data_IF_069982325980
#
_entry.id   IF_069982325980
#
_cell.length_a   1.000
_cell.length_b   1.000
_cell.length_c   1.000
_cell.angle_alpha   90.00
_cell.angle_beta   90.00
_cell.angle_gamma   90.00
#
_symmetry.space_group_name_H-M   'P 1'
#
loop_
_entity.id
_entity.type
_entity.pdbx_description
1 polymer ?
#
# COMPACT_ATOMS: atom_id res chain seq x y z
N UNK A 1 15.19 6.49 -15.74
CA UNK A 1 14.87 8.07 -15.44
C UNK A 1 15.74 7.95 -14.29
N UNK A 2 16.20 8.72 -13.51
CA UNK A 2 17.11 9.14 -12.40
C UNK A 2 15.94 9.41 -11.61
N UNK A 3 15.83 8.72 -10.32
CA UNK A 3 14.23 9.52 -9.72
C UNK A 3 15.00 10.25 -7.85
N UNK A 4 16.10 10.25 -8.33
CA UNK A 4 16.93 10.91 -7.01
C UNK A 4 16.34 10.38 -5.36
N UNK A 5 16.39 9.43 -5.75
CA UNK A 5 16.09 8.43 -4.15
C UNK A 5 17.19 8.40 -3.49
N UNK A 6 18.18 7.83 -4.07
CA UNK A 6 19.21 7.76 -3.13
C UNK A 6 19.73 8.08 -1.78
N UNK A 7 19.90 7.58 -0.85
CA UNK A 7 20.22 8.10 0.59
C UNK A 7 18.57 8.68 1.36
N UNK A 8 17.58 8.56 0.56
CA UNK A 8 16.10 8.82 1.19
C UNK A 8 15.75 7.84 2.01
N UNK A 9 14.99 7.97 3.04
CA UNK A 9 15.02 6.94 3.88
C UNK A 9 13.40 6.50 3.83
N UNK A 10 12.79 5.24 3.19
CA UNK A 10 11.60 4.94 3.55
C UNK A 10 11.06 4.16 4.38
N UNK A 11 10.34 4.23 5.02
CA UNK A 11 9.33 3.13 5.33
C UNK A 11 7.85 2.76 4.65
N UNK A 12 7.87 0.87 4.61
CA UNK A 12 6.48 0.86 3.95
C UNK A 12 6.25 0.03 4.97
N UNK A 13 4.73 0.39 5.29
CA UNK A 13 4.39 -0.42 6.15
C UNK A 13 3.72 -1.89 5.66
N UNK A 14 3.26 -2.97 6.34
CA UNK A 14 3.12 -4.45 5.96
C UNK A 14 3.85 -4.69 4.52
N UNK A 15 5.07 -4.68 5.05
CA UNK A 15 6.19 -4.79 3.62
C UNK A 15 6.82 -6.10 3.50
N UNK A 16 6.00 -6.95 3.95
CA UNK A 16 6.59 -8.37 4.01
C UNK A 16 5.89 -9.30 2.77
N UNK A 17 5.01 -8.84 2.02
CA UNK A 17 4.70 -9.90 0.85
C UNK A 17 3.41 -8.94 -0.07
N UNK A 18 3.19 -8.90 -0.90
CA UNK A 18 2.37 -8.64 -1.97
C UNK A 18 2.79 -6.92 -2.62
N UNK A 19 1.99 -6.19 -2.36
CA UNK A 19 2.11 -4.80 -3.48
C UNK A 19 3.42 -3.89 -2.19
N UNK A 20 3.79 -4.22 -0.77
CA UNK A 20 4.23 -3.78 0.35
C UNK A 20 5.29 -4.25 -0.10
N UNK A 21 5.68 -5.48 -0.49
CA UNK A 21 6.99 -6.37 -1.07
C UNK A 21 7.65 -5.69 -1.92
N UNK A 22 7.17 -5.85 -2.91
CA UNK A 22 7.27 -4.50 -4.49
C UNK A 22 7.32 -3.82 -4.27
N UNK A 23 6.50 -2.40 -3.59
CA UNK A 23 6.88 -1.19 -3.32
C UNK A 23 8.77 -1.15 -2.55
N UNK A 24 8.72 -2.17 -1.72
CA UNK A 24 9.96 -1.73 -0.91
C UNK A 24 10.75 -2.45 -1.50
N UNK A 25 11.21 -2.88 -2.53
CA UNK A 25 12.20 -3.75 -3.51
C UNK A 25 12.28 -2.28 -4.62
N UNK A 26 11.54 -2.15 -4.94
CA UNK A 26 11.64 -1.07 -6.32
C UNK A 26 12.34 0.38 -5.73
N UNK A 27 12.05 0.72 -4.05
CA UNK A 27 12.51 1.80 -3.65
C UNK A 27 14.43 1.79 -3.34
N UNK A 28 14.24 0.17 -2.96
CA UNK A 28 15.62 -0.14 -2.83
C UNK A 28 16.35 -0.07 -3.99
N UNK A 29 15.84 -0.49 -4.93
CA UNK A 29 16.56 -0.59 -6.32
C UNK A 29 16.94 0.60 -6.89
N UNK A 30 16.12 1.89 -6.71
CA UNK A 30 16.50 3.13 -6.66
C UNK A 30 16.84 4.24 -5.86
N UNK A 31 17.77 3.37 -4.96
CA UNK A 31 19.05 3.39 -3.72
C UNK A 31 18.31 4.02 -2.36
N UNK A 32 17.23 3.86 -2.16
CA UNK A 32 16.49 4.04 -0.89
C UNK A 32 17.74 2.87 0.34
N UNK A 33 17.53 3.97 1.49
CA UNK A 33 17.22 2.92 2.55
C UNK A 33 15.44 2.49 2.63
N UNK A 34 15.67 1.61 2.87
CA UNK A 34 14.10 0.85 3.20
C UNK A 34 13.81 0.44 4.66
N UNK A 35 12.57 0.38 5.52
CA UNK A 35 12.84 0.04 6.77
C UNK A 35 11.38 -1.04 6.52
N UNK A 36 11.66 -2.25 6.66
CA UNK A 36 11.00 -3.40 6.22
C UNK A 36 10.04 -3.56 7.61
N UNK A 37 8.84 -3.68 7.40
CA UNK A 37 8.07 -3.54 8.21
C UNK A 37 6.75 -4.85 8.08
N UNK A 38 6.86 -5.72 9.01
CA UNK A 38 5.98 -6.67 9.45
C UNK A 38 5.87 -6.87 10.92
N UNK A 39 4.70 -7.79 11.18
CA UNK A 39 4.69 -8.36 12.17
C UNK A 39 5.22 -9.54 13.24
N UNK A 40 5.77 -10.60 11.76
CA UNK A 40 6.34 -11.64 12.14
C UNK A 40 8.06 -11.78 11.97
N UNK A 41 9.22 -11.71 12.52
CA UNK A 41 10.79 -11.61 12.52
C UNK A 41 10.79 -11.82 11.43
N UNK A 42 10.62 -13.57 10.97
CA UNK A 42 10.91 -14.07 10.34
C UNK A 42 10.98 -14.13 8.50
N UNK A 43 9.34 -13.53 8.59
CA UNK A 43 9.03 -12.77 7.56
C UNK A 43 9.96 -11.45 6.94
N UNK A 44 10.14 -10.50 8.02
CA UNK A 44 10.40 -9.41 8.07
C UNK A 44 12.75 -9.66 7.46
N UNK A 45 12.99 -10.75 7.87
CA UNK A 45 14.09 -11.43 7.95
C UNK A 45 14.41 -12.09 6.62
N UNK A 46 13.44 -12.86 5.82
CA UNK A 46 13.12 -13.40 4.08
C UNK A 46 12.69 -12.08 3.37
N UNK A 47 12.59 -11.46 3.72
CA UNK A 47 11.93 -10.42 2.44
C UNK A 47 13.35 -9.45 3.06
N UNK A 48 14.11 -9.28 3.82
CA UNK A 48 15.74 -8.55 3.44
C UNK A 48 16.39 -9.20 2.65
N UNK A 49 16.51 -10.87 2.89
CA UNK A 49 17.32 -11.78 1.74
C UNK A 49 16.70 -12.35 0.69
N UNK A 50 15.14 -11.49 0.69
CA UNK A 50 14.54 -11.67 -1.09
C UNK A 50 15.49 -10.05 -1.50
N UNK A 51 15.29 -9.19 -0.90
CA UNK A 51 15.77 -8.00 -1.71
C UNK A 51 16.99 -8.08 -2.03
N UNK A 52 18.39 -8.77 -0.72
CA UNK A 52 19.40 -8.61 -0.87
C UNK A 52 19.83 -9.80 -2.13
N UNK A 53 18.98 -10.81 -2.90
CA UNK A 53 19.56 -11.40 -3.66
C UNK A 53 19.62 -10.98 -5.24
N UNK A 54 18.28 -10.07 -5.04
CA UNK A 54 18.37 -8.73 -6.14
C UNK A 54 19.12 -7.76 -6.19
N UNK A 55 19.51 -7.09 -5.05
CA UNK A 55 19.85 -5.81 -4.51
C UNK A 55 21.13 -5.88 -3.37
N UNK A 56 22.67 -6.49 -3.77
CA UNK A 56 23.19 -6.86 -2.61
C UNK A 56 23.67 -5.80 -1.79
N UNK A 57 23.81 -3.96 -2.73
CA UNK A 57 24.22 -3.07 -2.03
C UNK A 57 23.12 -2.38 -1.47
N UNK A 58 21.98 -3.01 -1.22
CA UNK A 58 20.39 -1.99 -0.81
C UNK A 58 20.68 -1.87 1.14
N UNK A 59 20.51 -1.05 1.07
CA UNK A 59 20.46 -0.46 2.60
C UNK A 59 19.20 -1.18 3.09
N UNK A 60 18.81 -1.90 3.97
CA UNK A 60 17.42 -2.32 4.21
C UNK A 60 17.54 -2.55 6.34
N UNK A 61 16.46 -2.14 6.44
CA UNK A 61 16.15 -1.90 8.03
C UNK A 61 15.21 -2.64 8.43
N UNK A 62 15.27 -3.83 9.95
CA UNK A 62 14.07 -4.07 10.44
C UNK A 62 13.20 -2.96 11.26
N UNK A 63 12.21 -3.07 11.09
CA UNK A 63 10.53 -2.55 12.00
C UNK A 63 9.69 -4.00 12.27
N UNK A 64 9.74 -4.49 13.17
CA UNK A 64 8.91 -5.77 13.66
C UNK A 64 8.10 -5.27 14.47
N UNK A 65 6.86 -5.08 14.54
CA UNK A 65 5.63 -4.43 14.94
C UNK A 65 4.62 -4.67 14.46
N UNK A 66 3.32 -4.99 14.94
CA UNK A 66 1.81 -5.00 14.63
C UNK A 66 1.70 -3.54 14.32
N UNK A 67 1.46 -2.55 13.56
CA UNK A 67 0.84 -1.76 13.45
C UNK A 67 -0.54 -1.14 13.37
N UNK A 68 -1.21 -2.60 12.86
CA UNK A 68 -2.89 -2.61 14.47
C UNK A 68 -2.52 -2.20 15.12
N UNK A 69 -1.94 -1.86 15.71
CA UNK A 69 -2.05 -1.24 17.75
C UNK A 69 -1.68 0.04 17.82
N UNK A 70 -1.64 0.38 18.94
CA UNK A 70 -0.72 2.13 18.79
C UNK A 70 0.16 1.94 19.14
N UNK A 71 0.81 0.59 20.28
CA UNK A 71 2.22 0.40 20.95
C UNK A 71 3.39 -0.47 19.91
N UNK A 72 2.39 -0.91 18.54
CA UNK A 72 3.33 -1.29 17.57
C UNK A 72 3.68 -0.08 16.46
N UNK A 73 2.65 0.86 16.49
CA UNK A 73 3.33 2.43 15.82
C UNK A 73 4.27 2.83 16.74
N UNK A 74 3.88 3.16 18.34
CA UNK A 74 5.29 3.53 19.09
C UNK A 74 6.25 3.17 18.83
N UNK A 75 6.57 1.75 18.88
CA UNK A 75 7.75 1.14 18.73
C UNK A 75 8.32 1.77 17.09
N UNK A 76 7.79 1.61 15.72
CA UNK A 76 8.11 2.21 14.97
C UNK A 76 8.61 3.37 15.09
N UNK A 77 8.03 4.24 15.38
CA UNK A 77 8.52 5.60 15.83
C UNK A 77 9.92 5.80 16.43
N UNK A 78 9.30 4.65 17.43
CA UNK A 78 11.46 4.96 18.68
C UNK A 78 12.25 4.63 17.14
N UNK A 79 12.35 3.76 16.61
CA UNK A 79 13.24 2.94 15.68
C UNK A 79 13.73 3.66 14.83
N UNK A 80 12.50 4.22 14.13
CA UNK A 80 12.50 4.96 12.53
C UNK A 80 12.40 6.53 13.04
N UNK A 81 12.99 7.36 14.09
CA UNK A 81 12.24 8.82 14.40
C UNK A 81 12.20 9.83 13.03
N UNK A 82 12.73 9.69 12.11
CA UNK A 82 12.70 10.21 10.92
C UNK A 82 12.46 9.84 10.08
N UNK A 83 11.89 9.58 8.79
CA UNK A 83 11.70 9.49 7.51
C UNK A 83 11.52 9.93 6.74
N UNK A 84 11.84 10.11 5.27
CA UNK A 84 11.59 11.18 3.94
C UNK A 84 10.54 10.87 3.48
N UNK A 85 9.91 9.33 3.59
CA UNK A 85 8.97 8.91 2.60
C UNK A 85 8.27 7.61 3.88
N UNK A 86 6.91 8.01 3.61
CA UNK A 86 5.98 6.84 4.25
C UNK A 86 4.90 6.40 3.28
N UNK A 87 5.26 5.14 3.37
CA UNK A 87 4.47 4.35 2.24
C UNK A 87 3.24 3.90 3.17
N UNK A 88 2.29 4.18 3.87
CA UNK A 88 1.03 3.36 3.92
C UNK A 88 0.04 2.52 3.33
N UNK A 89 0.86 1.20 3.67
CA UNK A 89 0.73 0.02 2.44
C UNK A 89 0.00 -0.83 3.75
N UNK A 90 -0.24 -1.31 5.10
CA UNK A 90 -0.67 -1.70 5.68
C UNK A 90 -1.97 -1.90 5.28
N UNK A 91 -2.81 -3.49 5.51
CA UNK A 91 -4.43 -3.30 5.45
C UNK A 91 -5.11 -4.53 4.81
N UNK A 92 -5.57 -5.16 5.88
CA UNK A 92 -6.19 -6.16 5.94
C UNK A 92 -7.71 -5.99 4.83
N UNK A 93 -8.01 -7.11 3.97
CA UNK A 93 -9.53 -7.33 3.16
C UNK A 93 -9.85 -8.43 3.82
N UNK A 94 -11.34 -8.82 3.48
CA UNK A 94 -11.69 -9.89 3.80
C UNK A 94 -13.27 -9.68 3.11
N UNK A 95 -13.23 -10.97 2.30
CA UNK A 95 -14.89 -10.84 1.65
C UNK A 95 -15.66 -11.29 3.14
N UNK A 96 -17.12 -10.71 3.32
CA UNK A 96 -18.09 -11.05 4.23
C UNK A 96 -19.59 -10.00 3.71
N UNK A 97 -20.56 -11.12 4.16
CA UNK A 97 -21.64 -10.45 3.52
C UNK A 97 -22.32 -9.66 4.92
N UNK A 98 -22.60 -8.46 4.47
CA UNK A 98 -23.19 -6.97 5.41
C UNK A 98 -23.60 -7.44 6.47
N UNK A 99 -24.78 -8.21 6.55
CA UNK A 99 -25.44 -9.09 7.66
C UNK A 99 -24.82 -9.62 8.58
N UNK A 100 -23.94 -9.87 8.29
CA UNK A 100 -22.73 -11.10 9.02
C UNK A 100 -21.69 -10.42 9.53
N UNK A 101 -21.37 -9.16 9.35
CA UNK A 101 -20.17 -8.37 9.94
C UNK A 101 -20.18 -8.21 11.38
N UNK A 102 -19.91 -8.41 12.35
CA UNK A 102 -20.16 -7.79 13.81
C UNK A 102 -19.38 -6.60 13.94
N UNK A 103 -20.06 -5.44 14.95
CA UNK A 103 -19.20 -4.76 15.06
C UNK A 103 -17.61 -4.97 15.53
N UNK A 104 -17.24 -5.98 15.89
CA UNK A 104 -15.84 -5.61 16.28
C UNK A 104 -14.84 -6.12 14.98
N UNK A 105 -15.10 -6.81 13.84
CA UNK A 105 -14.82 -6.52 12.48
C UNK A 105 -14.53 -5.51 11.64
N UNK A 106 -15.84 -4.42 12.28
CA UNK A 106 -16.09 -2.92 11.46
C UNK A 106 -14.44 -2.35 12.21
N UNK A 107 -14.11 -2.45 13.69
CA UNK A 107 -13.38 -1.96 14.51
C UNK A 107 -11.75 -2.34 13.99
N UNK A 108 -11.62 -3.71 14.03
CA UNK A 108 -10.25 -4.50 13.82
C UNK A 108 -10.22 -3.82 11.88
N UNK A 109 -11.09 -3.24 11.18
CA UNK A 109 -10.46 -3.29 10.37
C UNK A 109 -10.31 -1.24 10.25
N UNK A 110 -11.27 -0.58 11.12
CA UNK A 110 -11.08 0.86 11.28
C UNK A 110 -9.46 0.90 11.68
N UNK A 111 -9.18 0.11 13.05
CA UNK A 111 -7.71 0.03 13.47
C UNK A 111 -6.55 -0.52 12.52
N UNK A 112 -6.97 -1.22 11.92
CA UNK A 112 -5.74 -1.55 11.22
C UNK A 112 -5.75 -1.06 9.88
N UNK A 113 -6.43 -0.51 8.73
CA UNK A 113 -6.58 0.18 7.60
C UNK A 113 -6.39 1.47 7.90
N UNK A 114 -6.95 1.89 8.75
CA UNK A 114 -7.15 3.50 9.30
C UNK A 114 -6.27 3.82 10.05
N UNK A 115 -6.04 3.42 11.16
CA UNK A 115 -5.17 4.18 12.48
C UNK A 115 -3.79 3.95 12.26
N UNK A 116 -3.53 2.87 11.79
CA UNK A 116 -2.02 2.54 11.64
C UNK A 116 -1.57 3.95 10.85
N UNK A 117 -1.79 3.78 9.68
CA UNK A 117 -1.60 5.45 8.94
C UNK A 117 -1.72 6.74 9.49
N UNK A 118 -3.26 7.11 10.41
CA UNK A 118 -3.28 8.22 10.81
C UNK A 118 -2.02 8.37 12.29
N UNK A 119 -1.53 7.32 12.91
CA UNK A 119 -0.40 7.36 14.07
C UNK A 119 0.68 7.46 13.43
N UNK A 120 1.33 7.25 12.21
CA UNK A 120 2.03 6.82 11.64
C UNK A 120 2.32 8.06 10.87
N UNK A 121 1.31 8.74 9.99
CA UNK A 121 1.70 10.33 9.28
C UNK A 121 0.93 11.31 10.25
N UNK A 122 0.19 11.18 11.67
CA UNK A 122 0.44 12.48 12.51
C UNK A 122 1.91 12.63 13.04
N UNK A 123 2.85 11.62 13.29
CA UNK A 123 3.88 11.36 13.56
C UNK A 123 5.47 12.52 12.68
N UNK A 124 5.55 11.28 11.09
CA UNK A 124 5.98 11.63 10.45
C UNK A 124 5.25 13.56 9.58
N UNK A 125 4.41 13.52 9.20
CA UNK A 125 3.95 14.78 8.37
C UNK A 125 4.56 16.01 9.20
N UNK A 126 4.48 16.59 10.69
CA UNK A 126 4.45 17.52 11.22
C UNK A 126 6.13 17.70 10.47
N UNK A 127 7.55 16.86 10.60
CA UNK A 127 8.41 16.40 10.89
C UNK A 127 8.89 16.82 9.17
N UNK A 128 8.00 16.35 8.40
CA UNK A 128 8.46 16.33 6.85
C UNK A 128 8.02 18.10 6.95
N UNK A 129 6.67 18.55 7.17
CA UNK A 129 6.88 20.08 7.22
C UNK A 129 7.70 20.64 7.86
N UNK A 130 7.98 20.89 9.02
CA UNK A 130 8.84 21.34 9.54
C UNK A 130 10.57 21.60 8.74
N UNK A 131 10.73 20.20 8.07
CA UNK A 131 11.95 20.51 7.09
C UNK A 131 12.04 20.89 5.52
N UNK A 132 10.62 20.99 5.73
CA UNK A 132 10.17 21.29 3.79
C UNK A 132 10.32 20.48 3.09
N UNK A 133 10.51 18.85 3.14
CA UNK A 133 10.47 18.28 2.64
C UNK A 133 9.40 16.47 3.14
N UNK A 134 9.30 15.91 1.73
CA UNK A 134 8.49 14.43 2.43
C UNK A 134 7.37 14.33 1.43
N UNK A 135 7.46 12.54 1.37
CA UNK A 135 6.54 11.89 0.52
C UNK A 135 5.60 11.19 1.43
N UNK A 136 4.37 11.67 1.20
CA UNK A 136 2.88 10.72 1.75
C UNK A 136 2.09 9.46 0.92
N UNK A 137 2.02 8.26 0.78
CA UNK A 137 1.39 8.23 0.20
C UNK A 137 0.86 6.34 0.85
N UNK A 138 -0.79 6.65 0.65
CA UNK A 138 -1.40 5.97 0.88
C UNK A 138 -1.85 4.78 0.18
N UNK A 139 -1.85 3.75 0.19
CA UNK A 139 -2.02 2.69 -0.56
C UNK A 139 -3.80 2.09 -0.06
N UNK A 140 -4.62 2.77 -1.18
CA UNK A 140 -5.94 2.56 -0.83
C UNK A 140 -6.38 1.47 -1.85
N UNK A 141 -7.76 1.45 -2.57
CA UNK A 141 -8.06 0.38 -3.44
C UNK A 141 -9.31 1.07 -4.24
N UNK A 142 -9.43 0.42 -5.68
CA UNK A 142 -10.02 1.02 -6.54
C UNK A 142 -11.99 0.61 -5.91
N UNK A 143 -11.94 0.04 -4.95
CA UNK A 143 -13.02 -0.60 -3.67
C UNK A 143 -13.28 0.86 -2.97
N UNK A 144 -12.40 1.90 -2.77
CA UNK A 144 -12.94 3.22 -2.74
C UNK A 144 -13.95 4.07 -3.34
N UNK A 145 -13.59 3.91 -4.50
CA UNK A 145 -15.15 4.65 -5.18
C UNK A 145 -16.14 3.86 -6.22
N UNK A 146 -15.23 2.20 -5.97
CA UNK A 146 -16.37 1.36 -6.85
C UNK A 146 -16.99 0.52 -5.13
N UNK A 147 -17.61 0.47 -4.44
CA UNK A 147 -17.32 -0.34 -3.00
C UNK A 147 -17.89 -1.80 -3.79
N UNK A 148 -17.25 -2.82 -3.40
CA UNK A 148 -17.90 -4.33 -3.66
C UNK A 148 -19.09 -4.43 -2.37
N UNK A 149 -20.11 -5.46 -2.48
CA UNK A 149 -21.11 -5.13 -1.82
C UNK A 149 -20.61 -6.30 -0.92
N UNK A 150 -19.80 -7.41 -1.07
CA UNK A 150 -18.87 -8.30 -0.20
C UNK A 150 -17.66 -7.96 0.35
N UNK A 151 -17.44 -6.90 0.67
CA UNK A 151 -16.44 -5.64 0.96
C UNK A 151 -16.83 -4.49 1.81
N UNK A 152 -18.02 -4.57 2.34
CA UNK A 152 -18.24 -3.35 2.67
C UNK A 152 -17.87 -2.32 3.41
N UNK A 153 -17.15 -3.20 4.88
CA UNK A 153 -15.95 -2.51 5.36
C UNK A 153 -15.12 -2.60 4.96
N UNK A 154 -14.15 -3.16 4.27
CA UNK A 154 -12.79 -2.80 3.44
C UNK A 154 -13.27 -1.18 3.22
N UNK A 155 -13.76 -1.30 1.97
CA UNK A 155 -14.59 -0.59 0.95
C UNK A 155 -14.65 0.47 1.83
N UNK A 156 -15.89 0.85 2.93
CA UNK A 156 -15.64 2.58 3.95
C UNK A 156 -14.09 2.50 4.16
N UNK A 157 -13.02 2.04 4.81
CA UNK A 157 -11.90 2.54 5.12
C UNK A 157 -11.19 2.77 4.15
N UNK A 158 -11.39 2.00 2.49
CA UNK A 158 -10.34 2.20 1.63
C UNK A 158 -11.16 3.89 1.28
N UNK A 159 -12.42 4.28 1.30
CA UNK A 159 -12.88 5.45 0.62
C UNK A 159 -12.45 6.96 2.14
N UNK A 160 -12.26 6.30 3.05
CA UNK A 160 -11.81 6.68 4.03
C UNK A 160 -9.94 7.32 3.93
N UNK A 161 -9.92 6.69 3.65
CA UNK A 161 -7.98 6.63 3.05
C UNK A 161 -7.63 8.10 2.32
N UNK A 162 -8.72 8.12 1.22
CA UNK A 162 -9.07 9.11 0.31
C UNK A 162 -9.38 10.74 0.74
N UNK A 163 -10.07 10.71 1.27
CA UNK A 163 -10.90 11.51 2.36
C UNK A 163 -9.68 12.13 3.14
N UNK A 164 -8.83 11.35 4.50
CA UNK A 164 -7.67 11.36 4.70
C UNK A 164 -6.57 12.03 4.10
N UNK A 165 -6.27 11.28 3.47
CA UNK A 165 -5.05 11.81 2.30
C UNK A 165 -5.18 13.41 1.84
N UNK A 166 -6.44 13.50 1.38
CA UNK A 166 -7.10 14.97 0.92
C UNK A 166 -7.05 16.22 1.79
N UNK A 167 -7.60 15.58 2.89
CA UNK A 167 -6.80 16.83 4.35
C UNK A 167 -6.26 16.86 4.53
N UNK A 168 -5.35 15.66 4.52
CA UNK A 168 -3.45 16.15 4.87
C UNK A 168 -2.56 16.92 4.31
N UNK A 169 -3.75 16.37 2.92
CA UNK A 169 -2.23 17.64 1.79
C UNK A 169 -2.40 19.38 2.09
N UNK A 170 -3.73 19.48 2.61
CA UNK A 170 -3.62 21.12 2.49
C UNK A 170 -2.85 21.70 4.14
N UNK A 171 -2.65 20.49 4.75
CA UNK A 171 -1.55 20.89 5.68
C UNK A 171 -0.03 21.34 5.37
N UNK A 172 -0.09 20.95 3.61
CA UNK A 172 1.53 21.19 3.25
C UNK A 172 1.47 22.15 2.33
N UNK A 173 0.51 23.07 2.43
CA UNK A 173 0.82 24.25 1.77
C UNK A 173 1.63 25.01 2.09
N UNK A 174 2.38 25.34 0.87
CA UNK A 174 3.86 26.20 0.77
C UNK A 174 4.81 25.70 0.94
N UNK A 175 5.27 24.34 1.28
CA UNK A 175 6.22 23.79 1.11
C UNK A 175 6.28 22.14 0.27
N UNK A 176 7.59 21.49 0.23
CA UNK A 176 7.75 20.61 -0.88
C UNK A 176 7.17 19.02 -0.05
N UNK A 177 6.09 19.14 0.33
CA UNK A 177 5.67 17.59 1.12
C UNK A 177 4.40 17.63 0.55
N UNK A 178 4.56 16.37 0.11
CA UNK A 178 3.11 15.93 -0.74
C UNK A 178 2.36 14.58 -0.31
N UNK A 179 1.23 14.91 -0.51
CA UNK A 179 0.48 13.73 0.44
C UNK A 179 -0.34 13.37 -0.59
N UNK A 180 -0.30 11.40 -1.05
CA UNK A 180 -1.28 11.14 -2.35
C UNK A 180 -1.66 9.78 -1.72
N UNK A 181 -3.07 9.63 -2.48
CA UNK A 181 -3.75 7.80 -2.51
C UNK A 181 -3.23 7.73 -3.49
N UNK A 182 -2.63 6.07 -3.82
CA UNK A 182 -2.85 5.06 -5.03
C UNK A 182 -4.03 4.49 -4.75
N UNK A 183 -4.66 4.44 -6.00
CA UNK A 183 -5.45 2.97 -5.64
C UNK A 183 -5.61 1.72 -6.99
N UNK A 184 -4.53 0.79 -6.65
CA UNK A 184 -4.50 -0.34 -7.17
C UNK A 184 -6.17 -0.61 -7.38
N UNK A 185 -5.80 -1.79 -8.68
CA UNK A 185 -7.37 -2.75 -9.01
C UNK A 185 -6.96 -4.60 -8.45
N UNK A 186 -7.51 -5.11 -8.77
CA UNK A 186 -7.76 -6.56 -8.35
C UNK A 186 -5.92 -6.90 -8.97
N UNK A 187 -5.06 -7.05 -7.90
CA UNK A 187 -3.56 -7.32 -8.13
C UNK A 187 -3.35 -8.87 -7.80
N UNK A 188 -1.85 -9.15 -8.64
CA UNK A 188 -1.66 -10.71 -8.38
C UNK A 188 -0.77 -11.01 -7.33
N UNK A 189 -1.46 -11.04 -6.14
CA UNK A 189 -0.19 -10.96 -4.82
C UNK A 189 -0.18 -12.73 -4.45
N UNK A 190 0.38 -12.97 -3.31
CA UNK A 190 0.61 -14.26 -2.78
C UNK A 190 -0.99 -14.44 -2.19
N UNK A 191 -1.43 -13.41 -1.45
CA UNK A 191 -3.02 -13.75 -1.08
C UNK A 191 -3.79 -13.95 -2.00
N UNK A 192 -3.78 -13.03 -2.92
CA UNK A 192 -4.85 -13.36 -4.70
C UNK A 192 -4.58 -14.89 -5.13
N UNK A 193 -3.87 -15.09 -4.99
CA UNK A 193 -3.03 -16.34 -5.47
C UNK A 193 -3.71 -17.71 -4.93
N UNK A 194 -3.68 -17.64 -3.55
CA UNK A 194 -4.14 -18.14 -2.16
C UNK A 194 -5.76 -18.43 -2.96
N UNK A 195 -6.03 -16.92 -3.19
CA UNK A 195 -7.98 -17.33 -3.60
C UNK A 195 -8.44 -17.23 -4.68
N UNK A 196 -7.78 -17.54 -5.42
CA UNK A 196 -7.84 -17.95 -6.67
C UNK A 196 -8.39 -19.80 -6.68
N UNK A 197 -6.91 -20.32 -6.23
CA UNK A 197 -7.32 -21.57 -5.87
C UNK A 197 -8.51 -21.99 -4.81
N UNK A 198 -8.57 -20.93 -3.67
CA UNK A 198 -9.33 -21.31 -3.15
C UNK A 198 -10.82 -21.13 -3.96
N UNK A 199 -10.87 -20.29 -4.58
CA UNK A 199 -12.75 -19.83 -5.80
C UNK A 199 -12.77 -21.27 -6.41
N UNK A 200 -11.51 -21.46 -7.04
CA UNK A 200 -11.57 -22.96 -8.00
C UNK A 200 -11.06 -23.79 -7.81
N UNK A 201 -11.25 -25.09 -6.73
CA UNK A 201 -10.79 -26.15 -5.94
C UNK A 201 -11.17 -27.16 -6.79
N UNK A 202 -12.01 -27.59 -7.70
CA UNK A 202 -12.45 -28.56 -8.40
C UNK A 202 -11.72 -28.93 -9.65
N UNK A 203 -10.71 -27.34 -10.18
CA UNK A 203 -10.66 -27.69 -11.65
C UNK A 203 -8.87 -27.57 -11.11
N UNK A 204 -8.22 -28.41 -12.74
CA UNK A 204 -6.71 -28.37 -12.60
C UNK A 204 -6.36 -26.83 -13.54
N UNK A 205 -6.62 -25.72 -13.49
CA UNK A 205 -6.12 -24.50 -13.81
C UNK A 205 -5.11 -24.32 -13.32
N UNK A 206 -4.23 -23.89 -14.30
CA UNK A 206 -3.23 -22.75 -14.15
C UNK A 206 -3.73 -21.66 -13.78
N UNK A 207 -2.62 -20.59 -12.65
CA UNK A 207 -2.67 -19.48 -12.44
C UNK A 207 -3.16 -18.58 -13.15
N UNK A 208 -2.74 -18.64 -14.42
CA UNK A 208 -3.30 -18.09 -15.55
C UNK A 208 -4.40 -18.04 -16.57
N UNK A 209 -5.04 -19.31 -16.13
CA UNK A 209 -6.75 -19.67 -17.02
C UNK A 209 -7.14 -19.45 -15.35
N UNK A 210 -7.28 -19.19 -14.13
CA UNK A 210 -7.92 -19.07 -12.51
C UNK A 210 -7.98 -17.39 -13.05
N UNK A 211 -7.18 -16.68 -13.81
CA UNK A 211 -7.26 -15.41 -13.32
C UNK A 211 -8.12 -15.07 -14.61
N UNK A 212 -7.48 -15.39 -15.66
CA UNK A 212 -8.41 -14.86 -16.95
C UNK A 212 -10.18 -15.04 -16.58
N UNK A 213 -10.39 -16.57 -15.87
CA UNK A 213 -11.36 -17.02 -15.54
C UNK A 213 -12.24 -15.61 -14.66
N UNK A 214 -11.50 -15.33 -13.45
CA UNK A 214 -11.95 -14.53 -12.03
C UNK A 214 -11.96 -13.12 -12.84
N UNK A 215 -10.69 -12.55 -13.86
CA UNK A 215 -11.29 -11.19 -14.08
C UNK A 215 -12.37 -11.16 -15.29
N UNK A 216 -12.68 -12.34 -16.38
CA UNK A 216 -14.20 -12.46 -16.86
C UNK A 216 -15.36 -12.28 -15.78
N UNK A 217 -15.11 -13.31 -15.15
CA UNK A 217 -16.20 -12.87 -14.10
C UNK A 217 -16.84 -12.13 -12.78
N UNK A 218 -15.39 -11.32 -12.44
CA UNK A 218 -15.68 -10.60 -11.14
C UNK A 218 -15.38 -9.66 -11.55
N UNK A 219 -14.44 -9.46 -12.88
CA UNK A 219 -13.78 -7.88 -12.91
C UNK A 219 -14.28 -7.60 -14.66
N UNK A 220 -15.59 -7.63 -15.19
CA UNK A 220 -15.81 -7.81 -16.85
C UNK A 220 -15.61 -6.24 -17.16
N UNK A 221 -15.54 -5.05 -16.39
CA UNK A 221 -15.04 -3.99 -17.03
C UNK A 221 -13.46 -3.40 -16.65
N UNK A 222 -12.77 -4.35 -16.56
CA UNK A 222 -11.12 -3.91 -16.62
C UNK A 222 -11.13 -4.02 -17.83
N UNK A 223 -10.16 -3.17 -18.50
CA UNK A 223 -9.87 -2.82 -19.97
C UNK A 223 -8.82 -3.25 -20.27
N UNK A 224 -7.94 -4.06 -19.06
CA UNK A 224 -6.92 -4.98 -19.35
C UNK A 224 -6.84 -6.32 -19.27
N UNK A 225 -7.90 -6.43 -19.00
CA UNK A 225 -8.42 -7.73 -18.61
C UNK A 225 -7.53 -9.22 -17.71
N UNK A 226 -6.93 -8.73 -17.01
CA UNK A 226 -5.64 -9.29 -16.26
C UNK A 226 -5.78 -8.76 -15.01
N UNK A 227 -5.13 -9.43 -13.79
CA UNK A 227 -4.57 -8.92 -12.49
C UNK A 227 -3.50 -8.07 -12.56
N UNK A 228 -3.71 -6.87 -12.07
CA UNK A 228 -2.34 -5.73 -11.87
C UNK A 228 -1.06 -6.77 -11.61
N UNK A 229 0.22 -6.42 -11.84
CA UNK A 229 1.41 -6.62 -11.32
C UNK A 229 1.91 -6.48 -10.36
N UNK A 230 2.07 -6.63 -8.88
CA UNK A 230 2.71 -5.67 -7.88
C UNK A 230 3.65 -4.85 -8.39
N UNK A 231 4.67 -5.34 -9.04
CA UNK A 231 5.78 -4.03 -9.78
C UNK A 231 4.98 -3.34 -10.69
N UNK A 232 4.10 -3.01 -11.17
CA UNK A 232 3.35 -2.06 -12.00
C UNK A 232 3.16 -0.72 -10.60
N UNK A 233 2.44 -1.62 -10.11
CA UNK A 233 2.28 -0.55 -8.72
C UNK A 233 3.60 -0.32 -7.81
N UNK A 234 4.37 -0.63 -7.62
CA UNK A 234 5.74 -0.44 -7.22
C UNK A 234 6.64 0.71 -7.56
N UNK A 235 6.34 0.35 -9.10
CA UNK A 235 6.97 1.67 -9.95
C UNK A 235 6.39 2.97 -9.96
N UNK A 236 5.12 3.09 -9.78
CA UNK A 236 4.15 3.93 -9.82
C UNK A 236 4.36 4.66 -8.58
N UNK A 237 4.14 4.08 -7.17
CA UNK A 237 4.65 4.29 -5.81
C UNK A 237 6.29 5.02 -5.76
N UNK A 238 7.47 4.69 -6.28
CA UNK A 238 8.48 5.25 -6.43
C UNK A 238 8.68 5.98 -7.29
N UNK A 239 8.35 6.15 -8.02
CA UNK A 239 7.75 7.77 -9.08
C UNK A 239 7.48 8.81 -8.29
N UNK A 240 6.50 8.17 -7.92
CA UNK A 240 5.47 9.46 -6.51
C UNK A 240 6.15 9.56 -5.43
N UNK A 241 6.94 8.81 -5.19
CA UNK A 241 7.98 8.98 -3.91
C UNK A 241 9.23 9.96 -4.25
N UNK A 242 9.61 9.84 -5.15
CA UNK A 242 10.82 10.61 -5.61
C UNK A 242 10.22 12.19 -5.86
N UNK A 243 11.26 13.64 -5.62
CA UNK A 243 11.17 14.81 -5.97
C UNK A 243 10.44 15.45 -7.41
N UNK A 244 10.90 14.23 -8.48
CA UNK A 244 10.08 14.52 -9.47
C UNK A 244 8.49 14.54 -9.89
N UNK A 245 8.08 14.05 -9.05
CA UNK A 245 6.19 14.29 -8.46
C UNK A 245 5.69 15.36 -7.78
N UNK A 246 6.51 16.34 -7.78
CA UNK A 246 6.33 17.24 -6.65
C UNK A 246 5.49 17.98 -7.18
N UNK A 247 4.69 18.16 -8.63
CA UNK A 247 3.42 18.87 -8.72
C UNK A 247 2.15 17.70 -8.46
N UNK A 248 2.64 16.41 -8.25
CA UNK A 248 1.37 15.62 -7.79
C UNK A 248 0.83 15.81 -6.15
N UNK A 249 0.11 16.22 -5.93
CA UNK A 249 -0.51 16.62 -4.10
C UNK A 249 -1.58 16.63 -4.02
N UNK A 250 -2.01 15.87 -2.92
CA UNK A 250 -4.13 15.65 -2.71
C UNK A 250 -4.55 15.04 -3.66
N UNK A 251 -4.07 13.74 -4.00
CA UNK A 251 -4.35 13.44 -5.67
C UNK A 251 -4.85 11.83 -5.06
N UNK A 252 -5.85 11.50 -5.75
CA UNK A 252 -6.36 10.37 -5.90
C UNK A 252 -6.10 9.74 -7.34
N UNK A 253 -4.78 8.73 -7.17
CA UNK A 253 -4.33 8.38 -8.38
C UNK A 253 -4.53 6.79 -9.00
N UNK A 254 -5.47 6.36 -9.86
CA UNK A 254 -5.65 5.49 -10.12
C UNK A 254 -4.78 4.58 -10.67
N UNK A 255 -4.59 3.21 -10.25
CA UNK A 255 -3.36 1.66 -11.63
C UNK A 255 -4.09 0.69 -11.20
N UNK A 256 -5.80 0.80 -11.86
CA UNK A 256 -7.02 0.15 -11.89
C UNK A 256 -6.86 -0.95 -13.01
N UNK A 257 -5.90 -0.38 -14.14
CA UNK A 257 -6.71 -1.71 -15.41
C UNK A 257 -7.87 -1.23 -16.35
N UNK A 258 -8.22 0.00 -15.90
CA UNK A 258 -9.31 0.50 -16.52
C UNK A 258 -10.49 -0.36 -15.81
N UNK A 259 -10.55 -0.40 -14.68
CA UNK A 259 -11.09 -1.33 -14.03
C UNK A 259 -12.85 -0.02 -13.52
N UNK A 260 -12.33 1.21 -13.02
CA UNK A 260 -13.10 1.92 -12.65
C UNK A 260 -13.97 2.46 -14.02
N UNK A 261 -15.05 2.33 -14.19
CA UNK A 261 -15.79 3.50 -15.12
C UNK A 261 -16.04 4.86 -14.63
N UNK A 262 -15.20 5.37 -14.30
CA UNK A 262 -15.44 6.68 -13.94
C UNK A 262 -14.00 8.11 -14.84
N UNK A 263 -14.68 9.16 -15.46
CA UNK A 263 -13.15 10.41 -15.63
C UNK A 263 -13.00 10.54 -14.56
N UNK A 264 -13.24 10.58 -13.24
CA UNK A 264 -12.54 11.33 -11.86
C UNK A 264 -12.66 10.24 -10.85
#
# INVERSE_FOLDING_TARGET
MNLNLKGKVALVTGSTSGIGKAIAMSLAAEGASVIINGRHEDKVKQTIHDIHAVHPDAELRIAVADLGTEEGCHQVREAAPVVDILINNLGIFEPAEFFDIPDAEWFRFFETNIMSGVRLTRHYLKNMINRNEGRIIFIASEAAVMPSQEMAHYSATKTMQLSLSRSLAELTTGTRVTVNTVMPGSTLTEGVETMLNTLYPDEDLSIEEAEQRFMKENRPTSIIQRLIRPEEIADFVTYLSSPKSSAINGSALRIDGGLVRSVF
#
